data_IF_426465233065
#
_entry.id   IF_426465233065
#
_cell.length_a   1.000
_cell.length_b   1.000
_cell.length_c   1.000
_cell.angle_alpha   90.00
_cell.angle_beta   90.00
_cell.angle_gamma   90.00
#
_symmetry.space_group_name_H-M   'P 1'
#
loop_
_entity.id
_entity.type
_entity.pdbx_description
1 polymer ?
#
# COMPACT_ATOMS: atom_id res chain seq x y z
N UNK A 1 -3.86 -7.19 -11.83
CA UNK A 1 -4.29 -7.50 -10.28
C UNK A 1 -5.35 -8.94 -10.79
N UNK A 2 -5.80 -9.45 -9.96
CA UNK A 2 -6.62 -10.34 -10.25
C UNK A 2 -8.14 -10.12 -9.39
N UNK A 3 -8.78 -9.59 -9.79
CA UNK A 3 -10.69 -9.90 -8.68
C UNK A 3 -10.87 -11.03 -8.08
N UNK A 4 -10.76 -11.08 -7.23
CA UNK A 4 -11.50 -12.55 -6.55
C UNK A 4 -13.07 -12.41 -6.40
N UNK A 5 -13.70 -13.46 -6.46
CA UNK A 5 -14.79 -13.87 -6.54
C UNK A 5 -16.07 -13.69 -5.17
N UNK A 6 -16.19 -11.94 -4.72
CA UNK A 6 -16.99 -11.46 -4.07
C UNK A 6 -17.93 -11.25 -3.43
N UNK A 7 -19.08 -11.18 -2.56
CA UNK A 7 -19.84 -10.34 -2.66
C UNK A 7 -20.17 -9.11 -2.83
N UNK A 8 -21.95 -8.65 -3.75
CA UNK A 8 -22.05 -7.20 -4.35
C UNK A 8 -21.43 -6.59 -3.51
N UNK A 9 -21.90 -6.22 -2.53
CA UNK A 9 -21.48 -4.89 -1.63
C UNK A 9 -19.86 -5.19 -1.67
N UNK A 10 -18.96 -6.21 -1.23
CA UNK A 10 -17.41 -5.96 -1.99
C UNK A 10 -17.13 -5.57 -3.26
N UNK A 11 -17.69 -5.93 -4.59
CA UNK A 11 -17.52 -5.49 -5.67
C UNK A 11 -17.85 -3.64 -5.95
N UNK A 12 -18.91 -3.39 -5.23
CA UNK A 12 -19.08 -2.05 -5.48
C UNK A 12 -18.27 -0.88 -4.35
N UNK A 13 -17.92 -1.64 -3.16
CA UNK A 13 -16.41 -1.25 -2.59
C UNK A 13 -15.34 -1.51 -3.50
N UNK A 14 -14.72 -2.32 -4.36
CA UNK A 14 -13.89 -2.28 -4.81
C UNK A 14 -13.63 -1.41 -5.76
N UNK A 15 -14.45 -1.17 -6.87
CA UNK A 15 -14.60 -0.51 -7.79
C UNK A 15 -14.51 1.53 -7.27
N UNK A 16 -15.33 1.77 -5.91
CA UNK A 16 -14.88 2.98 -5.54
C UNK A 16 -13.50 3.40 -4.98
N UNK A 17 -12.95 2.04 -4.37
CA UNK A 17 -11.34 2.18 -3.74
C UNK A 17 -10.66 2.28 -5.53
N UNK A 18 -11.15 1.54 -6.28
CA UNK A 18 -10.37 1.63 -7.71
C UNK A 18 -10.03 3.34 -8.36
N UNK A 19 -11.44 3.62 -8.45
CA UNK A 19 -11.59 4.80 -8.63
C UNK A 19 -10.65 6.00 -8.19
N UNK A 20 -10.86 6.03 -7.01
CA UNK A 20 -9.92 6.86 -5.94
C UNK A 20 -8.76 6.69 -6.30
N UNK A 21 -8.05 5.63 -6.20
CA UNK A 21 -6.28 5.39 -7.02
C UNK A 21 -6.38 5.78 -7.86
N UNK A 22 -6.97 5.37 -9.20
CA UNK A 22 -6.72 6.12 -10.49
C UNK A 22 -6.81 7.24 -10.30
N UNK A 23 -7.62 8.13 -9.68
CA UNK A 23 -7.88 9.57 -9.85
C UNK A 23 -6.51 10.21 -8.98
N UNK A 24 -5.86 9.75 -8.16
CA UNK A 24 -4.73 9.84 -7.27
C UNK A 24 -3.51 9.49 -7.87
N UNK A 25 -3.48 9.06 -9.55
CA UNK A 25 -2.42 8.43 -10.25
C UNK A 25 -1.34 7.21 -9.83
N UNK A 26 -2.30 6.78 -8.24
CA UNK A 26 -1.42 5.89 -7.95
C UNK A 26 -1.77 4.43 -8.81
N UNK A 27 -2.75 4.13 -9.51
CA UNK A 27 -2.92 3.02 -10.23
C UNK A 27 -3.24 3.67 -11.83
N UNK A 28 -2.66 2.68 -12.71
CA UNK A 28 -2.57 2.74 -14.56
C UNK A 28 -3.60 1.20 -14.61
N UNK A 29 -4.63 2.06 -15.94
CA UNK A 29 -5.22 0.94 -16.41
C UNK A 29 -4.08 -0.01 -17.69
N UNK A 30 -3.51 -1.15 -17.68
CA UNK A 30 -3.38 -1.87 -18.25
C UNK A 30 -3.85 -2.08 -19.36
N UNK A 31 -3.28 -1.95 -20.46
CA UNK A 31 -3.30 -2.28 -21.96
C UNK A 31 -3.64 -3.68 -22.79
N UNK A 32 -4.55 -4.18 -23.38
CA UNK A 32 -4.46 -5.74 -23.61
C UNK A 32 -2.95 -5.88 -24.69
N UNK A 33 -2.37 -5.20 -24.83
CA UNK A 33 -0.85 -5.52 -25.72
C UNK A 33 0.42 -5.61 -24.25
N UNK A 34 0.01 -5.06 -23.18
CA UNK A 34 0.86 -5.17 -22.53
C UNK A 34 0.60 -6.55 -21.42
N UNK A 35 2.11 -7.18 -21.22
CA UNK A 35 1.99 -8.06 -20.89
C UNK A 35 2.66 -8.76 -19.38
N UNK A 36 2.00 -9.14 -18.59
CA UNK A 36 1.78 -9.06 -16.84
C UNK A 36 2.37 -10.20 -17.10
N UNK A 37 3.73 -9.96 -16.08
CA UNK A 37 4.31 -11.77 -15.95
C UNK A 37 3.37 -12.02 -14.16
N UNK A 38 3.53 -11.09 -13.15
CA UNK A 38 2.87 -11.27 -12.39
C UNK A 38 1.67 -10.48 -11.89
N UNK A 39 0.71 -11.81 -11.20
CA UNK A 39 -0.52 -10.92 -10.93
C UNK A 39 -0.76 -11.58 -9.21
N UNK A 40 -1.52 -10.57 -8.80
CA UNK A 40 -2.03 -10.49 -6.83
C UNK A 40 -3.36 -10.40 -6.75
N UNK A 41 -3.94 -11.63 -6.65
CA UNK A 41 -5.51 -11.24 -6.02
C UNK A 41 -5.73 -9.83 -5.42
N UNK A 42 -7.00 -9.61 -5.48
CA UNK A 42 -7.60 -8.56 -4.50
C UNK A 42 -8.54 -8.71 -3.64
N UNK A 43 -8.55 -8.45 -2.12
CA UNK A 43 -9.79 -8.88 -1.12
C UNK A 43 -10.02 -7.22 -0.94
N UNK A 44 -11.12 -7.54 -0.30
CA UNK A 44 -12.21 -6.43 0.46
C UNK A 44 -12.44 -6.96 1.63
N UNK A 45 -11.41 -5.71 2.17
CA UNK A 45 -11.65 -6.32 3.86
C UNK A 45 -12.13 -4.80 4.51
N UNK A 46 -13.18 -5.38 5.22
CA UNK A 46 -14.43 -4.42 6.25
C UNK A 46 -13.61 -4.42 7.91
N UNK A 47 -13.75 -3.06 8.06
CA UNK A 47 -13.27 -3.13 9.73
C UNK A 47 -14.05 -1.68 10.15
N UNK A 48 -14.93 -1.75 11.47
CA UNK A 48 -15.59 -0.48 11.58
C UNK A 48 -16.30 0.09 11.21
N UNK A 49 -16.83 -0.53 10.17
CA UNK A 49 -18.26 0.25 9.12
C UNK A 49 -17.19 0.77 7.71
N UNK A 50 -15.69 0.79 7.44
CA UNK A 50 -14.97 1.27 6.78
C UNK A 50 -14.31 -0.01 5.92
N UNK A 51 -14.27 -0.29 4.28
CA UNK A 51 -13.76 -0.77 3.23
C UNK A 51 -12.51 -0.75 3.48
N UNK A 52 -11.36 -1.18 2.84
CA UNK A 52 -10.08 -1.61 2.75
C UNK A 52 -9.54 -2.21 1.14
N UNK A 53 -9.31 -2.03 0.62
CA UNK A 53 -8.61 -3.23 -0.72
C UNK A 53 -7.36 -3.34 -0.02
N UNK A 54 -7.10 -4.41 -0.04
CA UNK A 54 -6.22 -5.04 0.07
C UNK A 54 -5.54 -6.33 -0.95
N UNK A 55 -3.85 -5.49 -1.15
CA UNK A 55 -3.30 -7.05 -2.22
C UNK A 55 -2.61 -7.73 -1.37
N UNK A 56 -3.00 -9.02 -1.88
CA UNK A 56 -2.33 -10.52 -1.46
C UNK A 56 -0.74 -10.76 -2.24
N UNK A 57 0.22 -9.68 -1.51
CA UNK A 57 1.40 -9.59 -1.88
C UNK A 57 2.45 -11.05 -1.93
N UNK A 58 1.92 -12.22 -0.91
CA UNK A 58 2.77 -12.90 -0.62
C UNK A 58 3.52 -13.76 -1.81
N UNK A 59 3.10 -14.14 -2.57
CA UNK A 59 3.66 -15.09 -3.35
C UNK A 59 4.68 -13.80 -4.24
N UNK A 60 4.42 -13.00 -4.36
CA UNK A 60 5.31 -11.80 -5.01
C UNK A 60 6.53 -11.72 -3.87
N UNK A 61 6.43 -11.82 -2.56
CA UNK A 61 7.16 -11.44 -1.79
C UNK A 61 8.01 -12.75 -1.72
N UNK A 62 8.61 -13.81 -2.28
CA UNK A 62 8.87 -15.19 -1.71
C UNK A 62 9.61 -14.94 -3.00
N UNK A 63 9.67 -14.04 -4.31
CA UNK A 63 10.55 -14.09 -5.59
C UNK A 63 11.44 -12.69 -5.72
N UNK A 64 10.86 -11.78 -4.42
CA UNK A 64 12.25 -10.08 -4.40
C UNK A 64 13.39 -10.74 -2.92
N UNK A 65 13.98 -10.24 -3.71
CA UNK A 65 15.57 -9.90 -2.44
C UNK A 65 14.78 -8.57 -1.93
N UNK A 66 14.74 -9.13 -0.38
CA UNK A 66 14.41 -8.09 0.99
C UNK A 66 15.56 -6.75 0.78
N UNK A 67 15.57 -5.67 0.56
CA UNK A 67 15.89 -4.60 1.00
C UNK A 67 16.24 -3.94 2.26
N UNK A 68 16.81 -4.36 3.27
CA UNK A 68 17.11 -4.06 4.44
C UNK A 68 17.29 -2.53 5.09
N UNK A 69 17.13 -1.36 4.74
CA UNK A 69 17.40 -0.14 5.09
C UNK A 69 16.97 -0.40 6.80
N UNK A 70 18.38 0.70 7.03
CA UNK A 70 19.07 0.42 8.60
C UNK A 70 17.61 1.08 9.43
N UNK A 71 17.07 0.91 10.05
CA UNK A 71 15.97 1.07 11.10
C UNK A 71 16.64 1.38 12.24
N UNK A 72 17.43 2.87 12.69
CA UNK A 72 17.63 3.11 14.15
C UNK A 72 17.03 2.29 15.06
N UNK A 73 17.89 1.84 16.38
CA UNK A 73 16.84 1.10 17.33
C UNK A 73 16.80 2.50 18.34
N UNK A 74 15.28 2.27 18.87
CA UNK A 74 14.26 3.14 19.57
C UNK A 74 15.42 4.08 20.69
N UNK A 75 16.36 3.57 21.44
CA UNK A 75 17.15 3.98 22.63
C UNK A 75 18.05 5.07 21.82
N UNK A 76 18.62 4.65 20.72
CA UNK A 76 19.41 5.98 19.62
C UNK A 76 18.17 6.76 19.71
N UNK A 77 17.63 6.91 19.31
CA UNK A 77 16.56 7.69 18.32
C UNK A 77 16.22 8.59 19.74
N UNK A 78 15.68 8.05 21.01
CA UNK A 78 15.50 8.18 21.89
C UNK A 78 16.86 9.09 22.64
N UNK A 79 17.73 8.81 22.99
CA UNK A 79 18.98 9.69 23.21
C UNK A 79 19.07 10.84 22.11
N UNK A 80 19.44 10.89 20.74
CA UNK A 80 19.58 11.85 20.24
C UNK A 80 18.50 12.84 20.20
N UNK A 81 16.58 12.66 20.56
CA UNK A 81 15.62 13.31 20.78
C UNK A 81 16.11 13.60 22.34
N UNK A 82 16.72 13.52 23.17
CA UNK A 82 16.54 13.73 24.78
C UNK A 82 17.18 14.93 24.59
N UNK A 83 18.06 15.89 23.77
CA UNK A 83 19.26 16.73 23.41
C UNK A 83 17.95 17.93 22.71
N UNK A 84 17.31 17.83 22.32
CA UNK A 84 16.68 18.89 21.68
C UNK A 84 15.82 19.76 22.42
N UNK A 85 16.10 21.10 22.26
CA UNK A 85 15.02 22.41 22.34
C UNK A 85 13.18 22.14 22.38
N UNK A 86 13.33 21.72 20.69
CA UNK A 86 11.65 22.14 20.66
C UNK A 86 11.65 20.34 19.72
N UNK A 87 10.79 19.65 19.75
CA UNK A 87 10.37 18.33 18.98
C UNK A 87 9.28 18.35 18.29
N UNK A 88 8.91 18.72 16.91
CA UNK A 88 7.55 18.45 16.05
C UNK A 88 7.84 17.11 15.57
N UNK A 89 6.11 16.95 15.35
CA UNK A 89 5.83 15.18 14.82
C UNK A 89 5.22 15.67 13.39
N UNK A 90 5.33 15.03 12.38
CA UNK A 90 4.48 15.04 11.18
C UNK A 90 3.91 13.57 10.84
N UNK A 91 2.76 13.56 10.01
CA UNK A 91 2.30 12.17 9.90
C UNK A 91 2.29 12.50 8.49
N UNK A 92 3.05 11.53 7.90
CA UNK A 92 2.96 11.44 6.30
C UNK A 92 1.95 10.82 5.77
N UNK A 93 0.80 11.38 5.55
CA UNK A 93 -0.55 10.84 5.11
C UNK A 93 -0.64 10.21 3.66
N UNK A 94 -0.98 8.54 4.16
CA UNK A 94 -0.87 7.77 2.96
C UNK A 94 0.58 7.83 2.20
N UNK A 95 1.99 7.70 2.94
CA UNK A 95 3.19 8.27 2.38
C UNK A 95 3.20 7.11 1.39
N UNK A 96 3.15 5.85 1.56
CA UNK A 96 3.51 4.89 0.28
C UNK A 96 2.63 4.73 -1.18
N UNK A 97 1.78 5.60 -0.92
CA UNK A 97 1.25 6.24 -1.96
C UNK A 97 1.95 7.20 -3.21
N UNK A 98 2.75 8.41 -2.27
CA UNK A 98 3.55 9.08 -2.21
C UNK A 98 4.64 9.01 -3.90
N UNK A 99 5.40 7.67 -2.98
CA UNK A 99 6.71 7.33 -3.68
C UNK A 99 6.21 6.98 -5.68
N UNK A 100 6.89 6.97 -6.36
CA UNK A 100 7.16 6.66 -7.85
C UNK A 100 8.00 5.48 -7.54
N UNK A 101 7.12 4.25 -8.33
CA UNK A 101 8.02 2.77 -8.49
C UNK A 101 8.78 2.89 -9.97
N UNK A 102 10.13 2.99 -10.02
CA UNK A 102 10.97 3.66 -10.87
C UNK A 102 11.53 2.47 -11.43
#
# INVERSE_FOLDING_TARGET
MVVTPASPRAIKALEVHIKELMDLGVLKKLGHNEQVEFTTPIIIACHNGKSRMVGDIRALNTHIIPDRYPIPRIHETLTQLSQAKLITSMDALKGFHQNLLT
#
